data_IF_334939262126
#
_entry.id   IF_334939262126
#
_cell.length_a   1.000
_cell.length_b   1.000
_cell.length_c   1.000
_cell.angle_alpha   90.00
_cell.angle_beta   90.00
_cell.angle_gamma   90.00
#
_symmetry.space_group_name_H-M   'P 1'
#
loop_
_entity.id
_entity.type
_entity.pdbx_description
1 polymer ?
#
# COMPACT_ATOMS: atom_id res chain seq x y z
N UNK A 1 -24.98 -29.25 -8.18
CA UNK A 1 -24.25 -28.94 -7.31
C UNK A 1 -23.98 -27.48 -6.58
N UNK A 2 -25.08 -27.44 -5.73
CA UNK A 2 -25.30 -26.02 -5.11
C UNK A 2 -24.02 -25.24 -5.04
N UNK A 3 -23.44 -24.45 -6.12
CA UNK A 3 -22.21 -23.22 -5.40
C UNK A 3 -23.12 -22.50 -4.03
N UNK A 4 -22.65 -23.16 -3.02
CA UNK A 4 -22.91 -22.11 -1.71
C UNK A 4 -21.98 -21.20 -2.04
N UNK A 5 -21.37 -19.79 -2.47
CA UNK A 5 -20.84 -19.05 -2.63
C UNK A 5 -20.94 -18.42 -1.45
N UNK A 6 -19.83 -18.70 -0.69
CA UNK A 6 -19.75 -18.45 0.70
C UNK A 6 -19.17 -16.68 0.62
N UNK A 7 -19.67 -15.95 0.86
CA UNK A 7 -18.91 -14.31 0.42
C UNK A 7 -17.55 -14.30 1.37
N UNK A 8 -17.05 -14.66 0.76
CA UNK A 8 -15.48 -14.49 2.25
C UNK A 8 -15.49 -12.72 2.52
N UNK A 9 -15.79 -12.52 3.33
CA UNK A 9 -15.86 -11.14 3.37
C UNK A 9 -14.44 -10.86 4.64
N UNK A 10 -13.38 -10.43 4.57
CA UNK A 10 -12.47 -10.20 5.19
C UNK A 10 -12.31 -9.04 5.68
N UNK A 11 -11.72 -8.65 7.14
CA UNK A 11 -12.12 -7.46 7.69
C UNK A 11 -11.61 -6.01 7.02
N UNK A 12 -10.44 -6.67 6.52
CA UNK A 12 -9.91 -5.60 5.55
C UNK A 12 -10.07 -5.34 4.27
N UNK A 13 -10.95 -6.06 3.45
CA UNK A 13 -11.12 -5.88 2.31
C UNK A 13 -12.25 -4.35 2.18
N UNK A 14 -12.08 -3.44 3.21
CA UNK A 14 -12.91 -2.45 3.29
C UNK A 14 -11.36 -1.30 2.99
N UNK A 15 -10.19 -1.80 2.92
CA UNK A 15 -9.09 -1.11 2.25
C UNK A 15 -8.30 -1.89 1.52
N UNK A 16 -8.96 -2.87 0.60
CA UNK A 16 -8.17 -3.73 -0.24
C UNK A 16 -9.27 -3.77 -1.70
N UNK A 17 -8.28 -4.17 -2.70
CA UNK A 17 -9.06 -3.96 -3.73
C UNK A 17 -9.37 -6.23 -3.73
N UNK A 18 -10.05 -6.48 -2.90
CA UNK A 18 -10.63 -8.29 -3.16
C UNK A 18 -10.48 -8.42 -4.25
N UNK A 19 -10.69 -8.31 -5.49
CA UNK A 19 -10.21 -8.32 -7.08
C UNK A 19 -9.02 -8.65 -7.16
N UNK A 20 -7.81 -8.20 -6.33
CA UNK A 20 -6.15 -8.31 -6.68
C UNK A 20 -5.95 -9.60 -6.18
N UNK A 21 -7.01 -10.21 -5.04
CA UNK A 21 -6.15 -11.53 -4.66
C UNK A 21 -6.74 -12.85 -5.98
N UNK A 22 -6.17 -13.88 -5.90
CA UNK A 22 -4.75 -14.33 -5.00
C UNK A 22 -3.12 -13.20 -5.59
N UNK A 23 -3.02 -12.74 -5.11
CA UNK A 23 -1.98 -11.45 -4.84
C UNK A 23 -1.09 -12.76 -5.49
N UNK A 24 -0.30 -11.10 -6.21
CA UNK A 24 1.05 -11.64 -6.92
C UNK A 24 2.23 -11.93 -6.01
N UNK A 25 2.48 -11.69 -4.82
CA UNK A 25 3.44 -12.25 -3.97
C UNK A 25 3.79 -13.79 -3.47
N UNK A 26 4.52 -14.35 -3.35
CA UNK A 26 4.92 -15.87 -3.25
C UNK A 26 4.36 -16.52 -1.70
N UNK A 27 3.69 -17.49 -2.05
CA UNK A 27 3.35 -18.11 -0.73
C UNK A 27 4.42 -17.94 0.71
N UNK A 28 3.99 -16.81 1.63
CA UNK A 28 4.84 -17.11 3.03
C UNK A 28 5.81 -15.38 2.66
N UNK A 29 5.42 -14.15 1.64
CA UNK A 29 5.82 -13.34 1.64
C UNK A 29 5.22 -12.46 2.97
N UNK A 30 6.50 -11.89 3.21
CA UNK A 30 6.28 -10.67 4.42
C UNK A 30 5.25 -9.55 4.07
N UNK A 31 5.30 -8.81 2.77
CA UNK A 31 5.00 -7.95 2.26
C UNK A 31 3.02 -7.75 2.47
N UNK A 32 2.55 -9.38 2.23
CA UNK A 32 1.04 -9.21 2.84
C UNK A 32 0.96 -9.23 4.01
N UNK A 33 1.82 -9.60 5.21
CA UNK A 33 1.62 -9.14 6.36
C UNK A 33 1.92 -7.52 6.63
N UNK A 34 2.78 -7.28 6.10
CA UNK A 34 3.14 -5.97 6.12
C UNK A 34 2.04 -4.80 5.65
N UNK A 35 0.86 -5.01 5.40
CA UNK A 35 0.30 -4.39 4.28
C UNK A 35 -0.66 -4.76 5.19
N UNK A 36 -0.92 -5.61 5.64
CA UNK A 36 -2.65 -5.85 6.68
C UNK A 36 -1.77 -5.47 7.69
N UNK A 37 -0.67 -4.99 8.45
CA UNK A 37 -0.47 -4.46 9.82
C UNK A 37 -0.31 -3.04 9.77
N UNK A 38 -0.52 -2.83 8.49
CA UNK A 38 -0.64 -1.03 8.44
C UNK A 38 -1.94 -0.87 7.97
N UNK A 39 -2.74 -1.77 7.43
CA UNK A 39 -4.37 -1.23 7.13
C UNK A 39 -4.57 -1.24 9.09
N UNK A 40 -4.67 -2.60 9.68
CA UNK A 40 -4.89 -2.01 11.48
C UNK A 40 -3.98 -0.70 12.21
N UNK A 41 -2.99 -0.37 11.65
CA UNK A 41 -2.64 0.90 12.33
C UNK A 41 -3.23 1.84 11.74
N UNK A 42 -3.54 1.96 10.29
CA UNK A 42 -4.73 3.13 9.75
C UNK A 42 -5.61 2.99 10.77
N UNK A 43 -6.50 2.04 10.77
CA UNK A 43 -8.24 2.12 11.76
C UNK A 43 -7.98 2.33 13.13
N UNK A 44 -6.71 2.11 13.65
CA UNK A 44 -6.39 2.08 15.03
C UNK A 44 -6.28 3.79 14.97
N UNK A 45 -5.94 4.24 14.36
CA UNK A 45 -5.05 5.69 14.43
C UNK A 45 -6.40 6.48 14.14
N UNK A 46 -7.80 5.99 13.63
CA UNK A 46 -8.94 6.59 13.06
C UNK A 46 -8.59 7.49 11.64
N UNK A 47 -7.65 7.30 11.38
CA UNK A 47 -7.35 7.77 9.64
C UNK A 47 -8.01 7.44 8.51
N UNK A 48 -9.07 8.94 7.90
CA UNK A 48 -9.93 8.49 7.08
C UNK A 48 -9.10 8.15 5.87
N UNK A 49 -9.66 6.92 4.61
CA UNK A 49 -9.23 6.75 3.89
C UNK A 49 -8.52 7.67 2.77
N UNK A 50 -9.53 8.78 2.43
CA UNK A 50 -8.98 10.01 2.16
C UNK A 50 -8.02 11.37 1.85
N UNK A 51 -7.85 10.64 3.60
CA UNK A 51 -6.59 11.40 4.48
C UNK A 51 -5.28 10.81 4.57
N UNK A 52 -5.45 9.86 3.90
CA UNK A 52 -4.12 8.75 3.49
C UNK A 52 -3.44 8.65 2.24
N UNK A 53 -2.28 9.30 1.85
CA UNK A 53 -1.51 8.63 0.71
C UNK A 53 -0.55 7.37 0.92
N UNK A 54 -0.60 6.25 -0.19
CA UNK A 54 0.67 5.64 -0.62
C UNK A 54 1.21 5.80 -1.64
N UNK A 55 2.59 5.79 -1.37
CA UNK A 55 3.41 5.90 -1.94
C UNK A 55 4.75 4.89 -2.80
N UNK A 56 4.83 4.34 -3.91
CA UNK A 56 5.44 2.80 -3.84
C UNK A 56 6.56 3.22 -4.62
N UNK A 57 7.69 2.43 -5.24
CA UNK A 57 8.63 2.49 -6.03
C UNK A 57 8.28 1.18 -6.89
N UNK A 58 9.05 0.23 -7.58
CA UNK A 58 9.11 -0.48 -8.47
C UNK A 58 9.58 -2.27 -7.71
N UNK A 59 8.95 -3.25 -8.44
CA UNK A 59 8.54 -4.36 -7.93
C UNK A 59 7.94 -4.85 -6.95
N UNK A 60 8.27 -5.90 -5.90
CA UNK A 60 6.81 -6.72 -5.59
C UNK A 60 6.60 -5.92 -4.29
N UNK A 61 7.57 -5.01 -3.90
CA UNK A 61 6.87 -4.13 -2.74
C UNK A 61 5.76 -3.28 -3.57
N UNK A 62 6.14 -2.63 -5.06
CA UNK A 62 5.57 -1.56 -5.57
C UNK A 62 4.49 -1.81 -5.92
N UNK A 63 3.84 -3.05 -5.76
CA UNK A 63 2.32 -3.64 -6.30
C UNK A 63 1.44 -3.45 -4.73
N UNK A 64 2.19 -3.26 -3.62
CA UNK A 64 1.37 -2.51 -2.49
C UNK A 64 0.10 -1.67 -2.97
N UNK A 65 0.84 -0.18 -3.94
CA UNK A 65 -0.18 0.46 -4.27
C UNK A 65 -1.34 -0.41 -5.50
N UNK A 66 -1.35 -1.17 -5.60
CA UNK A 66 -2.09 -2.07 -6.57
C UNK A 66 -3.41 -2.25 -6.22
N UNK A 67 -2.72 -2.97 -4.93
CA UNK A 67 -3.85 -3.69 -3.90
C UNK A 67 -4.66 -2.74 -2.81
N UNK A 68 -4.37 -1.96 -2.66
CA UNK A 68 -5.49 -0.56 -1.83
C UNK A 68 -5.61 -0.08 -2.32
N UNK A 69 -7.49 0.15 -2.05
CA UNK A 69 -8.34 0.82 -1.61
C UNK A 69 -8.42 2.24 -1.34
N UNK A 70 -6.81 2.76 -1.42
CA UNK A 70 -6.55 4.01 -0.86
C UNK A 70 -5.65 4.77 -2.30
N UNK A 71 -5.69 6.15 -1.85
CA UNK A 71 -5.31 7.09 -2.79
C UNK A 71 -3.82 6.43 -3.54
N UNK A 72 -3.32 6.04 -3.89
CA UNK A 72 -1.89 5.62 -4.27
C UNK A 72 -0.81 5.95 -5.54
N UNK A 73 0.50 5.82 -5.04
CA UNK A 73 0.95 6.74 -6.05
C UNK A 73 2.26 5.42 -6.48
N UNK A 74 2.18 4.76 -7.74
CA UNK A 74 3.39 4.47 -8.00
C UNK A 74 4.55 5.08 -8.93
N UNK A 75 5.82 5.07 -8.40
CA UNK A 75 7.08 6.20 -9.20
C UNK A 75 7.94 4.70 -9.53
N UNK A 76 7.76 5.41 -10.97
CA UNK A 76 9.01 4.55 -11.59
C UNK A 76 10.34 5.33 -11.73
N UNK A 77 10.92 6.53 -11.29
CA UNK A 77 12.24 7.09 -11.84
C UNK A 77 12.55 6.82 -10.73
N UNK A 78 12.99 6.09 -9.86
CA UNK A 78 13.77 5.92 -8.50
C UNK A 78 14.15 7.10 -7.37
N UNK A 79 12.65 8.20 -7.42
CA UNK A 79 12.78 9.38 -6.36
C UNK A 79 11.13 8.99 -5.62
N UNK A 80 11.15 7.77 -5.04
CA UNK A 80 9.57 7.49 -4.43
C UNK A 80 9.86 7.99 -3.08
N UNK A 81 11.00 8.57 -2.45
CA UNK A 81 10.97 8.87 -1.47
C UNK A 81 10.89 10.89 -1.34
N UNK A 82 11.47 11.48 -2.87
CA UNK A 82 11.33 12.73 -2.83
C UNK A 82 10.01 12.89 -3.04
N UNK A 83 9.33 12.25 -3.86
CA UNK A 83 8.01 12.47 -4.33
C UNK A 83 7.05 12.63 -3.27
N UNK A 84 7.03 11.46 -2.49
CA UNK A 84 6.07 11.36 -0.82
C UNK A 84 6.54 12.96 -0.09
N UNK A 85 7.80 13.04 0.01
CA UNK A 85 7.65 14.38 0.49
C UNK A 85 7.49 15.45 -0.55
N UNK A 86 7.85 15.96 -1.42
CA UNK A 86 6.84 17.00 -1.91
C UNK A 86 5.40 16.66 -2.33
N UNK A 87 4.85 15.48 -2.08
CA UNK A 87 2.77 15.31 -1.95
C UNK A 87 2.73 15.79 -0.17
N UNK A 88 3.21 15.63 0.47
CA UNK A 88 3.17 15.99 2.35
C UNK A 88 3.40 17.40 1.97
N UNK A 89 4.30 18.08 1.42
CA UNK A 89 4.57 19.72 1.32
C UNK A 89 3.70 20.24 0.46
N UNK A 90 3.40 19.78 -0.30
CA UNK A 90 1.80 20.11 -1.19
C UNK A 90 0.69 19.84 -0.98
N UNK A 91 0.42 19.12 0.33
CA UNK A 91 -0.98 18.55 1.40
C UNK A 91 -0.51 18.20 2.71
N UNK A 92 -0.19 19.41 3.65
CA UNK A 92 0.03 19.32 4.92
C UNK A 92 -0.90 18.20 5.67
N UNK A 93 -2.26 18.39 5.52
CA UNK A 93 -2.78 17.76 6.11
C UNK A 93 -3.06 16.19 5.81
N UNK A 94 -2.28 15.87 5.13
CA UNK A 94 -2.61 13.99 4.39
C UNK A 94 -1.52 13.66 4.83
N UNK A 95 -1.55 12.49 5.93
CA UNK A 95 -0.87 11.47 5.80
C UNK A 95 0.10 10.44 4.88
N UNK A 96 1.26 10.96 5.15
CA UNK A 96 1.66 10.07 3.58
C UNK A 96 2.56 8.80 4.15
N UNK A 97 2.36 8.13 3.82
CA UNK A 97 2.64 6.35 3.69
C UNK A 97 4.13 6.13 2.67
N UNK A 98 5.24 5.33 2.47
CA UNK A 98 6.09 4.98 1.54
C UNK A 98 6.81 3.35 1.85
N UNK A 99 5.99 2.95 0.95
CA UNK A 99 6.44 1.18 0.39
C UNK A 99 7.40 1.28 -0.24
N UNK A 100 8.86 0.91 0.06
CA UNK A 100 9.67 0.69 -0.64
C UNK A 100 10.70 -0.53 -0.21
N UNK A 101 10.79 -1.05 -1.31
CA UNK A 101 11.89 -2.12 -1.31
C UNK A 101 13.63 -1.79 -1.21
N UNK A 102 14.40 -2.75 -0.85
CA UNK A 102 15.89 -2.26 -0.55
C UNK A 102 16.51 -1.12 -1.68
N UNK A 103 16.15 -1.90 -2.86
CA UNK A 103 16.86 -1.22 -4.13
C UNK A 103 16.02 0.35 -4.43
N UNK A 104 14.17 0.36 -3.96
CA UNK A 104 14.47 2.01 -4.06
C UNK A 104 14.68 2.46 -2.72
N UNK A 105 15.16 1.96 -2.08
CA UNK A 105 15.64 2.96 -0.15
C UNK A 105 16.64 3.19 -0.83
N UNK A 106 17.81 2.76 -1.14
CA UNK A 106 19.22 2.96 -1.79
C UNK A 106 19.25 3.97 -3.01
N UNK A 107 18.16 4.08 -4.25
CA UNK A 107 18.17 5.09 -5.04
C UNK A 107 17.44 6.33 -4.57
N UNK A 108 16.68 6.25 -3.73
CA UNK A 108 15.75 7.31 -3.52
C UNK A 108 15.72 8.02 -1.81
N UNK A 109 15.93 6.85 -1.21
CA UNK A 109 15.88 7.61 0.27
C UNK A 109 17.24 7.31 1.03
N UNK A 110 18.44 6.81 0.56
CA UNK A 110 19.84 7.33 1.32
C UNK A 110 20.27 8.10 0.40
N UNK A 111 19.97 9.12 0.33
CA UNK A 111 20.80 10.45 -0.63
C UNK A 111 20.80 11.39 0.20
#
# INVERSE_FOLDING_TARGET
MIKSSIERYHPADSFLHADSFPSVWCPGCGIGTAVYAFIEAIKEENIGPNKIGVVSGIGCTGKVAECLKLKTYSVTDGNVVDYAVQLKKKNQDLTVAVFLNNADFLLSGAK
#
